data_IF_268915192665
#
_entry.id   IF_268915192665
#
_cell.length_a   1.000
_cell.length_b   1.000
_cell.length_c   1.000
_cell.angle_alpha   90.00
_cell.angle_beta   90.00
_cell.angle_gamma   90.00
#
_symmetry.space_group_name_H-M   'P 1'
#
loop_
_entity.id
_entity.type
_entity.pdbx_description
1 polymer ?
#
# COMPACT_ATOMS: atom_id res chain seq x y z
N UNK A 1 -36.89 -10.39 15.51
CA UNK A 1 -35.73 -10.70 15.27
C UNK A 1 -35.44 -11.36 14.14
N UNK A 2 -34.82 -11.29 13.23
CA UNK A 2 -34.60 -11.62 12.09
C UNK A 2 -33.79 -12.84 12.15
N UNK A 3 -34.32 -13.71 11.70
CA UNK A 3 -33.40 -15.07 11.49
C UNK A 3 -32.84 -15.45 10.38
N UNK A 4 -31.55 -14.28 10.38
CA UNK A 4 -30.75 -14.79 8.68
C UNK A 4 -30.62 -16.27 8.34
N UNK A 5 -31.27 -16.84 7.79
CA UNK A 5 -30.87 -18.29 7.97
C UNK A 5 -29.47 -18.79 7.23
N UNK A 6 -28.85 -19.87 7.70
CA UNK A 6 -27.27 -19.95 7.82
C UNK A 6 -26.97 -20.05 6.41
N UNK A 7 -27.69 -20.62 5.72
CA UNK A 7 -27.63 -20.77 4.51
C UNK A 7 -27.34 -19.45 3.31
N UNK A 8 -28.27 -18.46 3.86
CA UNK A 8 -28.28 -17.28 3.18
C UNK A 8 -26.23 -16.30 3.08
N UNK A 9 -26.08 -16.78 4.75
CA UNK A 9 -24.76 -16.37 5.28
C UNK A 9 -23.44 -17.47 4.46
N UNK A 10 -23.45 -18.64 4.36
CA UNK A 10 -23.05 -19.51 3.12
C UNK A 10 -23.16 -19.13 2.10
N UNK A 11 -24.03 -18.79 1.58
CA UNK A 11 -24.02 -18.20 0.15
C UNK A 11 -23.19 -16.83 -0.11
N UNK A 12 -23.70 -16.08 0.49
CA UNK A 12 -22.92 -14.74 1.08
C UNK A 12 -21.42 -14.58 1.16
N UNK A 13 -20.87 -15.87 1.31
CA UNK A 13 -19.19 -15.85 1.77
C UNK A 13 -18.89 -16.89 0.22
N UNK A 14 -19.77 -17.39 -0.30
CA UNK A 14 -19.24 -17.93 -1.28
C UNK A 14 -19.15 -17.14 -2.83
N UNK A 15 -19.75 -16.38 -2.81
CA UNK A 15 -20.11 -15.38 -3.55
C UNK A 15 -19.04 -14.52 -3.71
N UNK A 16 -18.77 -13.70 -2.21
CA UNK A 16 -17.76 -13.19 -1.76
C UNK A 16 -16.53 -13.61 -2.28
N UNK A 17 -16.18 -14.90 -1.86
CA UNK A 17 -14.83 -15.44 -2.01
C UNK A 17 -14.44 -15.55 -3.94
N UNK A 18 -15.47 -16.01 -4.35
CA UNK A 18 -15.17 -16.10 -5.72
C UNK A 18 -15.20 -14.44 -6.99
N UNK A 19 -15.77 -13.50 -6.01
CA UNK A 19 -15.67 -11.91 -6.25
C UNK A 19 -14.50 -11.47 -6.18
N UNK A 20 -13.59 -12.12 -4.82
CA UNK A 20 -12.55 -11.20 -3.91
C UNK A 20 -11.62 -12.20 -4.33
N UNK A 21 -11.53 -13.19 -5.56
CA UNK A 21 -10.43 -14.16 -5.79
C UNK A 21 -9.87 -13.47 -6.95
N UNK A 22 -10.27 -12.80 -8.24
CA UNK A 22 -9.64 -11.91 -9.06
C UNK A 22 -9.06 -10.76 -8.71
N UNK A 23 -9.74 -10.42 -7.53
CA UNK A 23 -9.48 -9.09 -6.56
C UNK A 23 -8.07 -9.05 -6.06
N UNK A 24 -7.64 -10.53 -5.89
CA UNK A 24 -6.61 -10.58 -4.85
C UNK A 24 -5.28 -11.06 -5.81
N UNK A 25 -6.06 -11.94 -6.55
CA UNK A 25 -4.75 -12.18 -7.94
C UNK A 25 -4.45 -10.63 -8.34
N UNK A 26 -5.20 -10.01 -8.63
CA UNK A 26 -4.67 -8.45 -9.02
C UNK A 26 -4.18 -8.02 -8.43
N UNK A 27 -4.40 -7.81 -7.12
CA UNK A 27 -3.28 -7.09 -6.23
C UNK A 27 -2.12 -8.09 -6.16
N UNK A 28 -2.17 -9.21 -6.50
CA UNK A 28 -0.77 -9.93 -5.99
C UNK A 28 0.29 -9.19 -6.98
N UNK A 29 -0.12 -9.51 -8.24
CA UNK A 29 0.24 -8.98 -9.94
C UNK A 29 0.58 -7.79 -9.62
N UNK A 30 0.05 -6.67 -9.37
CA UNK A 30 0.66 -5.32 -9.06
C UNK A 30 1.32 -5.33 -7.85
N UNK A 31 1.88 -6.02 -6.75
CA UNK A 31 2.62 -6.29 -5.56
C UNK A 31 3.98 -5.53 -6.08
N UNK A 32 4.53 -6.48 -7.08
CA UNK A 32 6.08 -6.55 -7.07
C UNK A 32 6.15 -5.01 -8.17
N UNK A 33 5.21 -4.13 -8.66
CA UNK A 33 4.78 -2.56 -9.48
C UNK A 33 4.93 -1.77 -7.90
N UNK A 34 3.91 -2.34 -7.20
CA UNK A 34 3.77 -1.33 -6.23
C UNK A 34 5.14 -1.04 -5.08
N UNK A 35 5.95 -2.67 -5.06
CA UNK A 35 6.77 -2.65 -4.34
C UNK A 35 7.98 -1.99 -4.55
N UNK A 36 8.35 -2.14 -6.57
CA UNK A 36 9.00 -1.16 -6.99
C UNK A 36 9.32 0.57 -6.46
N UNK A 37 7.91 1.15 -7.15
CA UNK A 37 7.61 2.39 -7.00
C UNK A 37 7.61 2.65 -5.69
N UNK A 38 7.10 2.18 -4.98
CA UNK A 38 7.26 2.67 -3.54
C UNK A 38 9.02 2.99 -2.79
N UNK A 39 9.45 1.62 -3.01
CA UNK A 39 11.00 1.28 -2.20
C UNK A 39 11.95 2.60 -3.41
N UNK A 40 11.25 2.66 -4.52
CA UNK A 40 11.94 4.01 -5.26
C UNK A 40 12.36 5.28 -5.09
N UNK A 41 10.75 5.59 -4.63
CA UNK A 41 10.53 6.82 -4.44
C UNK A 41 10.61 7.35 -3.05
N UNK A 42 10.61 5.89 -1.87
CA UNK A 42 11.21 6.25 -0.75
C UNK A 42 12.40 6.09 -0.56
N UNK A 43 13.77 5.77 -1.30
CA UNK A 43 15.11 5.77 -1.32
C UNK A 43 15.50 6.89 -2.12
N UNK A 44 15.03 6.95 -3.29
CA UNK A 44 15.55 7.94 -3.82
C UNK A 44 15.24 9.36 -3.70
N UNK A 45 13.74 9.35 -2.96
CA UNK A 45 12.86 10.70 -2.48
C UNK A 45 13.85 11.10 -1.18
N UNK A 46 14.48 10.10 -0.39
CA UNK A 46 15.02 10.09 1.09
C UNK A 46 16.23 10.48 0.67
N UNK A 47 17.51 10.08 -0.22
CA UNK A 47 18.65 10.18 -0.47
C UNK A 47 19.13 11.94 -0.80
N UNK A 48 18.01 11.91 -2.03
CA UNK A 48 17.82 13.37 -2.95
C UNK A 48 17.47 14.20 -1.43
N UNK A 49 16.39 14.28 -0.99
CA UNK A 49 16.12 15.32 0.37
C UNK A 49 17.22 15.59 1.27
N UNK A 50 18.13 14.10 1.29
CA UNK A 50 19.25 14.58 2.63
C UNK A 50 20.55 14.95 2.08
N UNK A 51 20.71 14.87 0.60
CA UNK A 51 21.68 15.44 -0.40
C UNK A 51 21.58 16.86 -0.52
N UNK A 52 20.10 17.06 -0.69
CA UNK A 52 19.61 18.60 -1.39
C UNK A 52 20.07 19.65 0.36
N UNK A 53 19.80 19.25 1.31
CA UNK A 53 20.13 19.32 2.51
C UNK A 53 21.42 20.25 3.20
N UNK A 54 22.46 18.58 2.85
CA UNK A 54 24.12 19.40 2.88
C UNK A 54 24.56 19.42 2.28
N UNK A 55 23.90 19.64 0.61
CA UNK A 55 24.53 20.74 -0.23
C UNK A 55 24.51 22.00 0.13
N UNK A 56 23.83 22.73 0.74
CA UNK A 56 23.12 23.95 1.45
C UNK A 56 23.20 24.91 0.05
N UNK A 57 23.25 24.94 -1.02
CA UNK A 57 23.29 25.53 -2.35
C UNK A 57 21.51 25.85 -2.28
N UNK A 58 21.44 27.02 -1.78
CA UNK A 58 20.36 27.84 -2.36
C UNK A 58 18.91 27.99 -1.46
N UNK A 59 17.67 28.70 -1.85
CA UNK A 59 16.85 29.16 -0.81
C UNK A 59 15.97 27.77 0.09
N UNK A 60 15.87 27.89 1.31
CA UNK A 60 15.39 26.92 2.13
C UNK A 60 14.54 25.67 1.07
N UNK A 61 15.51 24.45 1.05
CA UNK A 61 14.80 23.34 0.24
C UNK A 61 13.80 23.38 1.26
N UNK A 62 12.58 22.32 0.73
CA UNK A 62 11.30 22.19 1.77
C UNK A 62 11.78 20.13 1.77
N UNK A 63 12.58 19.93 2.76
CA UNK A 63 13.28 19.09 3.57
C UNK A 63 11.77 18.27 3.78
N UNK A 64 11.29 19.02 5.03
CA UNK A 64 10.22 17.89 5.44
C UNK A 64 9.27 17.51 4.64
N UNK A 65 8.84 18.24 3.52
CA UNK A 65 7.58 18.23 2.40
C UNK A 65 8.46 16.90 1.97
N UNK A 66 9.36 16.85 0.76
CA UNK A 66 10.05 15.68 0.43
C UNK A 66 10.67 14.85 1.20
N UNK A 67 10.80 14.73 2.35
CA UNK A 67 11.16 13.46 3.07
C UNK A 67 9.58 12.68 3.39
N UNK A 68 8.42 13.93 3.96
CA UNK A 68 7.44 13.12 4.06
C UNK A 68 6.66 12.67 3.24
N UNK A 69 7.09 13.05 1.52
CA UNK A 69 6.17 12.30 0.94
C UNK A 69 6.91 10.74 0.52
N UNK A 70 8.19 10.83 0.84
CA UNK A 70 8.90 10.07 1.12
C UNK A 70 8.96 8.46 1.62
N UNK A 71 7.87 9.37 3.02
CA UNK A 71 8.11 8.21 3.87
C UNK A 71 6.47 7.76 3.97
N UNK A 72 5.89 8.88 2.98
CA UNK A 72 4.03 8.42 2.76
C UNK A 72 4.56 6.98 1.51
N UNK A 73 4.80 7.46 0.60
CA UNK A 73 5.38 6.06 0.14
C UNK A 73 5.47 4.67 0.41
N UNK A 74 6.46 4.74 1.46
CA UNK A 74 6.78 3.68 2.29
C UNK A 74 5.91 3.19 3.14
N UNK A 75 4.84 4.50 3.58
CA UNK A 75 3.64 3.65 4.54
C UNK A 75 3.01 3.38 3.79
N UNK A 76 2.51 3.45 2.65
CA UNK A 76 0.95 3.14 1.79
C UNK A 76 1.92 1.79 1.60
N UNK A 77 3.03 1.63 1.10
CA UNK A 77 3.49 0.28 0.79
C UNK A 77 3.15 -1.01 1.98
N UNK A 78 3.46 -0.09 3.24
CA UNK A 78 3.52 -1.00 4.20
C UNK A 78 1.99 -1.52 4.85
N UNK A 79 1.37 -0.94 4.39
CA UNK A 79 -0.22 -0.67 4.42
C UNK A 79 -0.94 -1.74 3.62
N UNK A 80 -0.11 -1.67 2.02
CA UNK A 80 -0.30 -2.43 1.03
C UNK A 80 -0.26 -4.09 1.40
N UNK A 81 0.84 -4.36 2.34
CA UNK A 81 1.09 -5.44 2.42
C UNK A 81 0.39 -6.01 3.50
N UNK A 82 0.06 -5.10 4.46
CA UNK A 82 -0.97 -5.24 5.74
C UNK A 82 -2.37 -5.67 5.11
N UNK A 83 -2.61 -4.77 3.90
CA UNK A 83 -4.07 -5.19 3.53
C UNK A 83 -4.39 -6.83 2.86
N UNK A 84 -3.24 -6.68 2.31
CA UNK A 84 -2.68 -8.18 1.08
C UNK A 84 -2.99 -9.67 2.23
N UNK A 85 -2.11 -9.09 3.38
CA UNK A 85 -2.09 -10.04 4.17
C UNK A 85 -3.10 -10.32 5.10
N UNK A 86 -4.30 -9.70 5.78
CA UNK A 86 -5.39 -9.88 5.97
C UNK A 86 -6.46 -10.66 4.84
N UNK A 87 -6.29 -9.85 3.44
CA UNK A 87 -7.11 -10.20 2.54
C UNK A 87 -6.82 -12.13 1.94
N UNK A 88 -5.67 -12.47 2.27
CA UNK A 88 -4.90 -13.67 2.25
C UNK A 88 -5.42 -14.30 2.85
N UNK A 89 -5.39 -14.28 4.10
CA UNK A 89 -5.77 -14.70 5.02
C UNK A 89 -7.00 -15.14 5.58
N UNK A 90 -8.30 -14.60 5.27
CA UNK A 90 -9.71 -14.45 5.22
C UNK A 90 -10.06 -15.61 4.03
#
# INVERSE_FOLDING_TARGET
MAQIHPALGASARMTWKVVSFPLIAGLLLLKPIVDAVCAFVLVFGLVAAVAFELSAVGPRFPFLQIAGMALGFGLFAALYHLALMVLVRD
#
